data_IF_663531136997
#
_entry.id   IF_663531136997
#
_cell.length_a   1.000
_cell.length_b   1.000
_cell.length_c   1.000
_cell.angle_alpha   90.00
_cell.angle_beta   90.00
_cell.angle_gamma   90.00
#
_symmetry.space_group_name_H-M   'P 1'
#
loop_
_entity.id
_entity.type
_entity.pdbx_description
1 polymer ?
#
# COMPACT_ATOMS: atom_id res chain seq x y z
N UNK A 1 22.46 1.22 2.04
CA UNK A 1 22.06 0.58 0.81
C UNK A 1 20.86 1.04 0.37
N UNK A 2 20.97 1.16 -1.34
CA UNK A 2 19.35 1.51 -1.80
C UNK A 2 18.57 0.10 -2.27
N UNK A 3 17.45 0.21 -1.44
CA UNK A 3 16.30 -0.52 -1.83
C UNK A 3 15.47 -0.34 -3.09
N UNK A 4 15.08 -1.28 -4.00
CA UNK A 4 14.19 -1.06 -5.22
C UNK A 4 13.31 -1.70 -5.46
N UNK A 5 12.09 -1.24 -5.47
CA UNK A 5 10.72 -2.21 -6.14
C UNK A 5 10.72 -2.77 -7.42
N UNK A 6 10.01 -4.15 -7.19
CA UNK A 6 9.53 -5.09 -8.53
C UNK A 6 8.23 -5.05 -8.86
N UNK A 7 7.43 -4.32 -9.40
CA UNK A 7 6.20 -4.49 -9.65
C UNK A 7 5.63 -5.47 -10.49
N UNK A 8 4.66 -6.67 -10.06
CA UNK A 8 3.53 -6.84 -11.04
C UNK A 8 2.35 -7.53 -11.07
N UNK A 9 1.79 -7.47 -11.71
CA UNK A 9 0.27 -7.12 -11.85
C UNK A 9 -0.16 -5.93 -12.29
N UNK A 10 -1.44 -5.63 -11.88
CA UNK A 10 -1.94 -4.18 -11.79
C UNK A 10 -2.69 -3.93 -10.56
N UNK A 11 -2.28 -2.57 -10.16
CA UNK A 11 -2.31 -1.85 -8.98
C UNK A 11 -3.89 -2.22 -8.99
N UNK A 12 -4.36 -2.43 -7.78
CA UNK A 12 -5.84 -2.50 -6.94
C UNK A 12 -6.63 -4.19 -7.83
N UNK A 13 -6.06 -5.08 -7.92
CA UNK A 13 -6.18 -6.19 -8.31
C UNK A 13 -5.66 -7.59 -7.75
N UNK A 14 -6.42 -8.96 -7.35
CA UNK A 14 -6.16 -9.36 -6.72
C UNK A 14 -4.25 -10.16 -6.69
N UNK A 15 -3.91 -10.08 -8.18
CA UNK A 15 -3.04 -10.37 -8.63
C UNK A 15 -1.50 -9.63 -8.29
N UNK A 16 -2.03 -8.45 -8.01
CA UNK A 16 -0.46 -7.10 -7.50
C UNK A 16 0.45 -7.51 -6.32
N UNK A 17 1.74 -7.54 -6.74
CA UNK A 17 2.50 -7.81 -5.83
C UNK A 17 3.48 -7.35 -6.02
N UNK A 18 4.31 -6.57 -4.66
CA UNK A 18 5.12 -5.65 -4.97
C UNK A 18 6.63 -6.29 -3.95
N UNK A 19 7.64 -6.75 -5.41
CA UNK A 19 9.15 -7.24 -4.25
C UNK A 19 9.69 -6.13 -4.01
N UNK A 20 10.70 -6.79 -3.70
CA UNK A 20 11.73 -6.18 -3.06
C UNK A 20 13.51 -6.24 -4.14
N UNK A 21 14.24 -5.26 -4.15
CA UNK A 21 15.35 -5.72 -5.31
C UNK A 21 16.44 -4.92 -4.48
N UNK A 22 17.64 -5.46 -4.11
CA UNK A 22 18.74 -4.82 -3.56
C UNK A 22 20.09 -5.02 -4.78
N UNK A 23 20.93 -4.05 -4.09
CA UNK A 23 22.54 -4.50 -4.89
C UNK A 23 22.74 -5.88 -5.62
N UNK A 24 22.43 -6.87 -5.20
CA UNK A 24 22.38 -8.47 -5.43
C UNK A 24 20.88 -8.96 -6.29
N UNK A 25 20.36 -8.18 -6.16
CA UNK A 25 18.99 -8.65 -7.02
C UNK A 25 18.15 -8.58 -6.36
N UNK A 26 16.54 -9.54 -6.47
CA UNK A 26 15.91 -9.74 -5.20
C UNK A 26 15.59 -10.41 -4.32
N UNK A 27 15.06 -9.70 -3.13
CA UNK A 27 15.24 -9.97 -1.94
C UNK A 27 13.81 -9.79 -1.64
N UNK A 28 13.74 -10.94 0.13
CA UNK A 28 12.82 -10.73 1.41
C UNK A 28 12.96 -9.44 1.77
N UNK A 29 11.87 -8.70 1.68
CA UNK A 29 11.71 -7.41 2.86
C UNK A 29 11.53 -7.57 4.26
N UNK A 30 11.29 -9.29 4.74
CA UNK A 30 10.90 -9.77 5.72
C UNK A 30 12.11 -9.84 6.24
N UNK A 31 13.05 -10.93 5.62
CA UNK A 31 14.25 -11.44 5.84
C UNK A 31 15.54 -11.23 5.73
N UNK A 32 15.14 -10.64 4.78
CA UNK A 32 16.86 -10.17 3.99
C UNK A 32 17.18 -8.26 3.95
N UNK A 33 15.87 -7.70 4.45
CA UNK A 33 16.53 -6.40 4.80
C UNK A 33 16.65 -5.90 6.54
N UNK A 34 17.75 -5.57 7.12
CA UNK A 34 18.44 -5.55 7.95
C UNK A 34 17.47 -5.27 9.45
N UNK A 35 17.24 -5.55 10.49
CA UNK A 35 16.33 -4.83 11.43
C UNK A 35 17.01 -3.23 11.66
N UNK A 36 18.43 -3.01 12.15
CA UNK A 36 19.05 -2.35 12.01
C UNK A 36 19.39 -1.10 10.94
N UNK A 37 18.74 -0.83 10.92
CA UNK A 37 19.90 0.63 9.66
C UNK A 37 21.64 1.37 10.37
N UNK A 38 21.37 1.20 11.97
CA UNK A 38 22.03 2.02 12.85
C UNK A 38 22.07 1.26 13.94
N UNK A 39 22.83 0.07 14.27
CA UNK A 39 22.94 -0.55 15.50
C UNK A 39 22.89 0.19 16.75
N UNK A 40 24.19 1.00 16.43
CA UNK A 40 24.96 1.77 17.92
C UNK A 40 23.52 3.00 17.72
N UNK A 41 23.03 3.89 17.31
CA UNK A 41 21.92 4.79 17.85
C UNK A 41 20.66 3.76 17.57
N UNK A 42 19.87 3.05 17.48
CA UNK A 42 19.00 2.11 17.96
C UNK A 42 18.36 2.78 16.60
N UNK A 43 18.81 2.76 15.59
CA UNK A 43 17.74 3.13 14.26
C UNK A 43 17.38 2.07 13.50
N UNK A 44 16.47 2.16 12.96
CA UNK A 44 15.87 0.97 12.50
C UNK A 44 15.30 1.07 11.12
N UNK A 45 15.46 0.14 10.22
CA UNK A 45 14.84 0.34 9.14
C UNK A 45 13.35 -0.50 9.51
N UNK A 46 11.92 0.67 8.37
CA UNK A 46 10.91 0.53 8.33
C UNK A 46 10.79 0.23 6.73
N UNK A 47 9.67 -1.15 6.92
CA UNK A 47 9.70 -1.29 5.47
C UNK A 47 8.25 -0.73 5.05
N UNK A 48 7.64 0.19 4.43
CA UNK A 48 6.67 0.88 4.70
C UNK A 48 5.47 0.14 3.34
N UNK A 49 3.85 -0.36 4.24
CA UNK A 49 3.35 -0.94 4.21
C UNK A 49 2.08 -0.01 2.84
N UNK A 50 1.31 0.79 3.43
CA UNK A 50 0.54 1.36 3.16
C UNK A 50 0.77 2.99 3.99
N UNK A 51 0.85 3.71 2.45
CA UNK A 51 0.96 5.61 2.91
C UNK A 51 -0.40 5.99 3.67
N UNK A 52 0.38 7.13 4.48
CA UNK A 52 -0.37 7.90 4.98
C UNK A 52 -1.84 8.18 4.22
N UNK A 53 -3.05 8.28 4.92
CA UNK A 53 -4.11 8.72 4.13
C UNK A 53 -4.50 8.03 3.13
N UNK A 54 -4.17 6.57 3.11
CA UNK A 54 -4.80 5.72 2.33
C UNK A 54 -5.38 4.61 2.59
N UNK A 55 -6.19 3.80 2.03
CA UNK A 55 -7.32 3.08 2.63
C UNK A 55 -7.01 1.30 2.02
N UNK A 56 -6.51 1.09 1.03
CA UNK A 56 -5.39 -0.79 0.76
C UNK A 56 -4.63 -0.90 1.71
N UNK A 57 -5.51 -1.70 2.50
CA UNK A 57 -4.61 -2.93 3.46
C UNK A 57 -4.03 -3.74 3.06
N UNK A 58 -2.94 -3.11 2.63
CA UNK A 58 -1.47 -3.62 2.06
C UNK A 58 -0.41 -4.18 3.25
N UNK A 59 0.63 -5.53 2.33
CA UNK A 59 0.94 -6.30 4.11
C UNK A 59 2.22 -6.88 3.50
N UNK A 60 2.88 -7.05 3.85
CA UNK A 60 4.41 -8.08 3.19
C UNK A 60 3.48 -9.72 3.81
N UNK A 61 3.24 -10.03 2.47
CA UNK A 61 3.12 -11.66 2.59
C UNK A 61 3.75 -12.73 2.68
N UNK A 62 3.74 -12.70 4.10
CA UNK A 62 4.39 -13.65 5.18
C UNK A 62 4.29 -15.34 4.69
N UNK A 63 3.51 -16.00 3.45
CA UNK A 63 3.04 -17.07 3.40
C UNK A 63 3.90 -17.40 1.67
N UNK A 64 4.11 -15.68 0.95
CA UNK A 64 4.42 -16.72 -0.45
C UNK A 64 6.11 -16.30 -0.21
N UNK A 65 6.33 -16.82 -1.59
CA UNK A 65 8.44 -16.96 -1.38
C UNK A 65 8.46 -15.39 -1.76
N UNK A 66 9.41 -14.86 -1.33
CA UNK A 66 9.77 -13.65 -1.21
C UNK A 66 9.44 -12.21 -0.30
N UNK A 67 8.20 -12.76 0.26
CA UNK A 67 7.62 -12.37 1.05
C UNK A 67 7.11 -10.77 0.42
N UNK A 68 6.27 -10.68 -0.93
CA UNK A 68 6.29 -9.41 -1.85
C UNK A 68 4.83 -8.64 -1.04
N UNK A 69 4.58 -7.30 -1.01
CA UNK A 69 3.90 -6.96 -0.38
C UNK A 69 2.42 -7.06 -1.38
N UNK A 70 1.59 -7.30 -0.67
CA UNK A 70 0.12 -7.89 -1.55
C UNK A 70 -0.92 -6.99 -0.68
N UNK A 71 -2.12 -6.89 -1.17
CA UNK A 71 -3.30 -6.50 -0.60
C UNK A 71 -3.68 -7.86 0.13
N UNK A 72 -4.21 -7.28 1.25
CA UNK A 72 -5.04 -8.22 1.95
C UNK A 72 -6.34 -8.15 1.15
N UNK A 73 -6.71 -9.74 0.94
CA UNK A 73 -8.39 -10.70 0.39
C UNK A 73 -8.96 -10.93 1.61
N UNK A 74 -10.40 -10.10 1.71
CA UNK A 74 -11.35 -10.66 2.67
C UNK A 74 -12.80 -11.52 1.65
N UNK A 75 -13.06 -12.52 1.96
CA UNK A 75 -14.13 -13.13 0.73
C UNK A 75 -13.76 -13.03 -0.26
N UNK A 76 -12.83 -13.09 -0.70
CA UNK A 76 -12.24 -12.94 -2.21
C UNK A 76 -12.16 -11.85 -2.73
N UNK A 77 -12.64 -10.97 -2.00
CA UNK A 77 -12.25 -9.40 -2.30
C UNK A 77 -11.67 -8.72 -1.77
N UNK A 78 -10.49 -7.43 -2.58
CA UNK A 78 -9.69 -6.77 -2.19
C UNK A 78 -10.14 -6.10 -0.93
N UNK A 79 -9.16 -5.74 0.03
CA UNK A 79 -9.55 -5.52 1.62
C UNK A 79 -9.23 -4.22 1.92
N UNK A 80 -10.35 -2.96 2.39
CA UNK A 80 -9.96 -1.26 2.47
C UNK A 80 -10.20 -1.05 3.41
N UNK A 81 -9.41 -0.19 4.44
CA UNK A 81 -9.95 0.07 5.78
C UNK A 81 -11.32 0.97 5.14
N UNK A 82 -11.71 1.82 6.34
CA UNK A 82 -13.15 2.23 6.41
C UNK A 82 -12.71 3.25 6.81
N UNK A 83 -13.06 4.84 6.44
CA UNK A 83 -13.00 6.36 7.30
C UNK A 83 -13.58 6.08 8.10
N UNK A 84 -13.05 5.94 9.50
CA UNK A 84 -14.17 6.12 10.69
C UNK A 84 -13.45 7.68 11.14
N UNK A 85 -14.73 8.49 10.99
CA UNK A 85 -14.75 9.99 11.67
C UNK A 85 -14.11 9.67 12.71
N UNK A 86 -13.40 11.05 12.87
CA UNK A 86 -12.91 11.70 11.63
C UNK A 86 -11.16 11.23 10.79
N UNK A 87 -11.28 10.41 11.08
CA UNK A 87 -10.30 9.92 10.22
C UNK A 87 -10.28 9.45 8.82
N UNK A 88 -8.94 9.72 8.08
CA UNK A 88 -8.91 9.48 6.72
C UNK A 88 -8.01 8.10 6.42
N UNK A 89 -8.50 6.85 6.09
CA UNK A 89 -7.65 5.80 6.11
C UNK A 89 -6.72 5.25 7.24
N UNK A 90 -5.46 5.13 7.09
CA UNK A 90 -4.15 5.11 8.26
C UNK A 90 -3.76 6.32 8.19
N UNK A 91 -3.92 7.00 9.34
CA UNK A 91 -3.21 8.29 9.69
C UNK A 91 -1.79 8.43 10.26
N UNK A 92 -0.82 7.04 9.82
CA UNK A 92 0.24 7.20 9.75
C UNK A 92 0.60 6.37 8.39
N UNK A 93 1.94 6.95 8.18
CA UNK A 93 2.92 5.89 7.30
C UNK A 93 2.93 4.46 7.88
N UNK A 94 2.09 2.76 7.53
CA UNK A 94 2.23 1.95 8.58
C UNK A 94 3.21 1.00 7.98
N UNK A 95 3.26 0.35 8.22
CA UNK A 95 4.15 -1.01 7.74
C UNK A 95 4.75 -1.74 8.59
N UNK A 96 5.97 -2.27 8.71
CA UNK A 96 6.71 -3.04 9.53
C UNK A 96 8.22 -3.09 9.74
N UNK A 97 8.76 -3.51 11.09
CA UNK A 97 10.29 -3.62 11.13
C UNK A 97 10.56 -4.97 10.30
N UNK A 98 11.61 -5.09 9.53
CA UNK A 98 12.06 -6.65 9.02
C UNK A 98 12.73 -7.32 9.72
N UNK A 99 12.97 -8.51 10.15
CA UNK A 99 13.71 -9.78 10.68
C UNK A 99 13.25 -9.61 12.26
N UNK A 100 11.73 -8.90 12.34
CA UNK A 100 11.21 -9.49 13.54
C UNK A 100 9.89 -10.12 13.12
N UNK A 101 9.27 -11.16 14.56
CA UNK A 101 8.15 -11.99 14.05
C UNK A 101 7.26 -12.16 15.41
N UNK A 102 5.98 -11.83 15.92
CA UNK A 102 5.59 -11.85 16.78
C UNK A 102 4.64 -13.17 16.97
N UNK A 103 5.84 -14.48 17.65
CA UNK A 103 5.51 -15.94 17.62
C UNK A 103 4.61 -16.31 17.77
N UNK A 104 3.46 -16.93 17.04
CA UNK A 104 1.88 -17.39 17.70
C UNK A 104 2.09 -18.47 18.92
N UNK A 105 3.01 -19.06 19.06
CA UNK A 105 3.66 -20.12 20.17
C UNK A 105 4.14 -19.40 21.48
N UNK A 106 4.46 -18.15 21.48
CA UNK A 106 4.43 -17.13 22.76
C UNK A 106 3.55 -16.34 22.89
N UNK A 107 3.28 -16.94 24.21
CA UNK A 107 2.49 -15.80 25.49
C UNK A 107 3.17 -14.52 25.81
N UNK A 108 3.06 -13.22 25.18
CA UNK A 108 3.25 -12.28 25.94
C UNK A 108 2.57 -12.32 27.37
N UNK A 109 3.86 -11.53 28.28
CA UNK A 109 3.23 -11.45 29.75
C UNK A 109 2.34 -10.12 30.13
N UNK A 110 2.55 -9.29 29.31
CA UNK A 110 1.51 -8.05 29.26
C UNK A 110 0.29 -8.18 28.87
N UNK A 111 0.00 -8.25 27.47
CA UNK A 111 -1.27 -8.81 27.12
C UNK A 111 -2.32 -10.43 27.05
N UNK A 112 -0.99 -11.38 27.48
CA UNK A 112 -1.79 -12.08 28.02
C UNK A 112 -2.36 -13.46 26.95
N UNK A 113 -1.89 -12.67 25.74
CA UNK A 113 -2.20 -13.30 24.68
C UNK A 113 -1.21 -14.06 23.36
N UNK A 114 -1.36 -14.77 22.50
CA UNK A 114 0.10 -15.16 21.82
C UNK A 114 -0.05 -13.92 20.48
N UNK A 115 1.54 -14.30 20.15
CA UNK A 115 1.63 -13.19 19.06
C UNK A 115 0.41 -13.62 17.54
N UNK A 116 0.70 -12.17 16.87
CA UNK A 116 -0.58 -12.65 16.12
C UNK A 116 0.27 -13.45 14.83
N UNK A 117 1.74 -13.94 14.90
CA UNK A 117 2.09 -14.34 13.31
C UNK A 117 2.52 -13.49 12.58
N UNK A 118 2.88 -11.97 12.55
CA UNK A 118 2.77 -11.30 11.49
C UNK A 118 4.39 -10.24 12.27
N UNK A 119 5.66 -9.76 11.29
CA UNK A 119 6.13 -9.00 11.96
C UNK A 119 5.69 -7.69 12.77
N UNK A 120 6.62 -7.16 13.82
CA UNK A 120 6.14 -6.10 14.54
C UNK A 120 5.76 -4.90 13.89
N UNK A 121 4.30 -4.58 14.06
CA UNK A 121 4.00 -3.18 13.39
C UNK A 121 4.28 -1.91 13.83
N UNK A 122 4.49 -0.89 13.21
CA UNK A 122 4.76 0.91 12.77
C UNK A 122 3.74 1.60 12.73
N UNK A 123 3.30 2.41 13.31
CA UNK A 123 3.38 3.82 12.50
C UNK A 123 4.14 4.81 13.00
N UNK A 124 4.53 5.37 11.63
CA UNK A 124 5.44 6.03 11.40
C UNK A 124 5.00 7.44 11.09
N UNK A 125 5.22 8.85 11.88
CA UNK A 125 4.51 9.84 12.57
C UNK A 125 4.85 11.12 11.60
N UNK A 126 6.07 11.27 10.81
CA UNK A 126 6.63 12.26 10.07
C UNK A 126 5.56 12.67 9.26
N UNK A 127 5.71 14.03 8.80
CA UNK A 127 4.96 14.65 7.77
C UNK A 127 4.84 13.90 6.44
N UNK A 128 5.95 13.36 6.08
CA UNK A 128 5.63 13.34 4.63
C UNK A 128 5.12 11.46 4.65
N UNK A 129 4.36 11.91 3.59
CA UNK A 129 3.53 10.58 2.93
C UNK A 129 4.45 9.72 2.20
N UNK A 130 5.24 8.59 2.63
CA UNK A 130 5.85 7.75 1.99
C UNK A 130 5.16 6.87 1.27
N UNK A 131 6.11 6.67 -0.18
CA UNK A 131 5.60 5.63 -0.71
C UNK A 131 5.82 3.70 0.16
N UNK A 132 4.30 3.14 -0.54
CA UNK A 132 4.30 1.91 -0.40
C UNK A 132 5.57 1.37 -1.06
N UNK A 133 6.33 0.81 -0.30
CA UNK A 133 7.75 -0.27 -0.25
C UNK A 133 8.84 0.74 -0.72
N UNK A 134 8.58 1.86 0.31
CA UNK A 134 9.86 2.39 1.00
C UNK A 134 10.32 1.64 1.73
N UNK A 135 11.66 1.22 1.98
CA UNK A 135 12.71 1.42 3.07
C UNK A 135 13.02 2.14 3.84
N UNK A 136 12.48 3.18 4.85
CA UNK A 136 12.92 4.16 5.69
C UNK A 136 14.03 4.04 6.71
N UNK A 137 14.58 4.74 6.99
CA UNK A 137 15.31 4.93 8.74
C UNK A 137 14.46 5.29 9.90
N UNK A 138 13.89 4.64 10.51
CA UNK A 138 13.30 5.23 11.58
C UNK A 138 13.63 5.26 13.14
N UNK A 139 13.53 5.86 13.86
CA UNK A 139 13.56 5.74 15.36
C UNK A 139 12.25 5.71 16.29
N UNK A 140 12.69 4.26 17.07
CA UNK A 140 10.98 4.29 17.98
C UNK A 140 11.23 5.49 19.08
N UNK A 141 9.48 5.83 19.45
CA UNK A 141 9.61 6.98 20.35
C UNK A 141 8.84 6.69 21.45
N UNK A 142 7.91 4.93 21.19
CA UNK A 142 7.47 4.26 22.07
C UNK A 142 6.20 3.05 21.37
N UNK A 143 5.35 2.26 22.07
CA UNK A 143 4.72 1.49 21.58
C UNK A 143 3.24 1.25 22.31
N UNK A 144 2.80 0.76 21.40
CA UNK A 144 0.99 0.26 22.08
C UNK A 144 0.10 -1.30 22.13
N UNK A 145 0.31 -1.65 23.12
CA UNK A 145 -0.30 -3.22 23.21
C UNK A 145 -1.50 -3.44 22.73
N UNK A 146 -1.92 -3.05 21.73
CA UNK A 146 -3.03 -3.66 21.18
C UNK A 146 -3.59 -5.21 20.79
N UNK A 147 -4.79 -5.84 21.20
CA UNK A 147 -5.28 -7.05 21.41
C UNK A 147 -6.33 -7.14 20.25
N UNK A 148 -5.80 -7.62 19.43
CA UNK A 148 -6.79 -7.84 18.23
C UNK A 148 -7.28 -8.96 17.61
N UNK A 149 -8.59 -9.16 17.98
CA UNK A 149 -9.40 -10.39 17.97
C UNK A 149 -8.62 -11.73 18.68
N UNK A 150 -8.00 -11.58 20.18
CA UNK A 150 -7.28 -12.49 21.02
C UNK A 150 -6.39 -12.61 20.55
N UNK A 151 -5.45 -12.01 19.65
CA UNK A 151 -3.80 -11.77 19.23
C UNK A 151 -3.13 -10.50 20.18
N UNK A 152 -2.19 -10.82 20.67
CA UNK A 152 -0.42 -9.38 20.79
C UNK A 152 -0.39 -8.87 19.67
N UNK A 153 -0.48 -7.70 19.29
CA UNK A 153 -0.83 -6.86 17.94
C UNK A 153 0.44 -5.89 18.72
N UNK A 154 1.42 -5.62 18.50
CA UNK A 154 2.45 -4.65 19.14
C UNK A 154 2.65 -3.29 17.89
N UNK A 155 2.08 -2.10 18.08
CA UNK A 155 2.24 -0.63 17.40
C UNK A 155 3.13 -0.25 18.15
N UNK A 156 4.08 0.04 17.19
CA UNK A 156 5.64 0.38 17.29
C UNK A 156 4.96 2.40 16.83
N UNK A 157 5.49 3.08 17.92
CA UNK A 157 5.38 4.55 17.07
C UNK A 157 6.66 4.95 17.04
N UNK A 158 6.99 5.44 16.02
CA UNK A 158 8.14 5.52 15.25
C UNK A 158 8.22 7.01 14.36
N UNK A 159 9.56 7.65 14.05
CA UNK A 159 9.81 8.68 13.23
C UNK A 159 10.59 8.71 12.34
N UNK A 160 10.50 9.03 10.59
CA UNK A 160 11.65 9.10 9.77
C UNK A 160 12.65 9.35 10.77
N UNK A 161 13.96 9.78 10.42
CA UNK A 161 15.16 10.16 10.85
C UNK A 161 15.43 11.25 10.02
N UNK A 162 14.98 11.28 8.84
CA UNK A 162 14.91 12.67 8.27
C UNK A 162 14.02 13.54 8.36
N UNK A 163 12.67 13.64 9.23
CA UNK A 163 11.98 14.37 9.34
C UNK A 163 12.24 15.83 10.70
N UNK A 164 11.69 17.00 9.95
CA UNK A 164 12.41 18.40 10.93
C UNK A 164 11.96 18.16 12.17
N UNK A 165 11.01 17.22 12.74
CA UNK A 165 10.83 16.92 14.07
C UNK A 165 11.60 16.17 14.59
N UNK A 166 12.47 15.05 13.95
CA UNK A 166 13.07 13.69 14.41
C UNK A 166 14.18 14.19 15.72
N UNK A 167 14.68 15.47 15.59
CA UNK A 167 16.06 15.70 16.89
C UNK A 167 15.04 16.39 18.13
N UNK A 168 13.93 16.34 17.87
CA UNK A 168 12.99 17.06 19.07
C UNK A 168 12.20 15.67 19.38
N UNK A 169 11.83 14.80 18.97
CA UNK A 169 11.06 13.60 19.41
C UNK A 169 11.75 12.59 19.87
N UNK A 170 12.25 12.34 21.22
CA UNK A 170 13.33 11.28 21.28
C UNK A 170 12.47 10.08 22.23
N UNK A 171 11.52 10.53 23.06
CA UNK A 171 9.99 9.81 23.94
C UNK A 171 9.16 9.62 23.38
N UNK A 172 7.87 8.64 24.09
CA UNK A 172 6.55 9.30 23.84
C UNK A 172 6.32 10.29 24.16
N UNK A 173 7.00 10.65 25.72
CA UNK A 173 6.22 11.93 25.77
C UNK A 173 6.19 13.67 25.27
N UNK A 174 7.12 13.11 24.23
CA UNK A 174 7.60 14.03 23.89
C UNK A 174 6.52 14.53 22.13
N UNK A 175 5.92 13.64 22.02
CA UNK A 175 4.75 13.47 20.68
C UNK A 175 3.43 13.90 21.37
N UNK A 176 3.18 13.28 22.51
CA UNK A 176 2.04 14.36 23.06
C UNK A 176 2.54 15.76 23.49
N UNK A 177 3.78 16.40 23.61
CA UNK A 177 3.47 17.29 24.20
C UNK A 177 4.02 18.32 22.78
N UNK A 178 4.49 17.90 21.24
CA UNK A 178 4.59 18.31 20.59
C UNK A 178 3.37 18.03 18.98
N UNK A 179 2.71 16.53 19.50
CA UNK A 179 1.47 16.33 18.84
C UNK A 179 0.29 16.21 19.66
N UNK A 180 0.00 17.15 20.34
CA UNK A 180 -1.59 16.86 21.23
C UNK A 180 -2.31 16.35 20.66
N UNK A 181 -3.05 14.87 21.46
CA UNK A 181 -4.14 14.17 20.84
C UNK A 181 -3.87 13.00 20.09
N UNK A 182 -2.46 13.20 19.28
CA UNK A 182 -2.05 12.38 18.24
C UNK A 182 -2.29 10.77 19.01
N UNK A 183 -1.52 10.51 20.56
CA UNK A 183 -2.13 9.44 20.93
C UNK A 183 -2.93 8.99 21.09
N UNK A 184 -3.90 10.03 21.44
CA UNK A 184 -5.12 9.31 21.63
C UNK A 184 -6.06 9.11 20.51
N UNK A 185 -5.45 9.60 19.29
CA UNK A 185 -6.27 9.43 17.99
C UNK A 185 -6.02 8.46 17.70
N UNK A 186 -4.37 7.79 17.47
CA UNK A 186 -3.80 6.21 17.63
C UNK A 186 -4.51 5.37 18.35
N UNK A 187 -4.90 5.97 19.36
CA UNK A 187 -5.40 4.25 20.37
C UNK A 187 -7.08 4.79 19.54
N UNK A 188 -7.77 5.43 19.50
CA UNK A 188 -8.67 5.79 18.94
C UNK A 188 -9.41 4.22 17.80
N UNK A 189 -8.28 5.34 16.95
CA UNK A 189 -8.33 4.59 15.29
C UNK A 189 -8.24 3.03 15.57
N UNK A 190 -7.22 2.53 15.94
CA UNK A 190 -7.48 0.94 16.35
C UNK A 190 -8.50 0.14 17.05
N UNK A 191 -8.86 0.91 17.98
CA UNK A 191 -10.26 0.63 18.54
C UNK A 191 -11.53 0.24 17.81
N UNK A 192 -11.08 1.68 17.10
CA UNK A 192 -12.72 1.58 16.33
C UNK A 192 -12.64 1.17 14.47
N UNK A 193 -11.26 0.77 13.98
CA UNK A 193 -11.72 0.14 12.88
C UNK A 193 -11.94 -0.44 11.83
N UNK A 194 -12.18 -1.85 12.72
CA UNK A 194 -12.52 -3.22 12.20
C UNK A 194 -14.50 -2.95 12.51
N UNK A 195 -15.09 -1.59 13.05
CA UNK A 195 -16.84 -1.56 13.60
C UNK A 195 -17.51 -1.24 12.10
N UNK A 196 -16.99 -0.33 11.11
CA UNK A 196 -17.69 -0.55 10.16
C UNK A 196 -18.10 -2.06 9.45
N UNK A 197 -16.81 -2.82 9.67
CA UNK A 197 -16.90 -4.22 9.53
C UNK A 197 -18.33 -5.57 10.19
N UNK A 198 -18.19 -4.90 10.87
CA UNK A 198 -19.37 -5.61 11.84
C UNK A 198 -18.76 -6.84 12.79
N UNK A 199 -17.24 -6.10 13.42
CA UNK A 199 -16.75 -6.76 14.14
C UNK A 199 -16.39 -5.19 15.65
N UNK A 200 -16.52 -6.07 17.02
CA UNK A 200 -16.38 -5.44 18.11
C UNK A 200 -15.03 -4.60 17.49
N UNK A 201 -15.28 -3.78 19.25
CA UNK A 201 -13.96 -2.77 19.33
C UNK A 201 -12.61 -3.68 20.08
N UNK A 202 -11.72 -3.33 19.37
CA UNK A 202 -10.53 -3.86 20.03
C UNK A 202 -10.04 -3.19 21.14
N UNK A 203 -9.36 -4.09 21.92
CA UNK A 203 -8.85 -4.01 23.32
C UNK A 203 -7.38 -3.22 23.37
N UNK A 204 -6.87 -2.80 23.92
CA UNK A 204 -5.77 -2.79 24.65
C UNK A 204 -4.93 -3.18 25.86
N UNK A 205 -3.87 -3.97 25.55
CA UNK A 205 -3.12 -4.10 27.56
C UNK A 205 -3.06 -2.22 27.98
N UNK A 206 -2.42 -2.23 29.04
CA UNK A 206 -2.05 -1.34 29.87
C UNK A 206 -3.27 0.26 30.06
N UNK A 207 -4.16 -0.35 29.74
CA UNK A 207 -5.55 0.97 29.63
C UNK A 207 -5.08 1.55 28.29
N UNK A 208 -4.94 0.98 26.97
CA UNK A 208 -4.05 1.54 25.98
C UNK A 208 -2.98 2.96 26.27
N UNK A 209 -2.50 2.69 27.36
CA UNK A 209 -1.13 3.93 27.33
C UNK A 209 -0.27 3.16 26.39
N UNK A 210 0.35 3.98 26.09
CA UNK A 210 2.02 3.61 25.36
C UNK A 210 2.72 3.50 26.30
N UNK A 211 3.54 2.75 25.92
CA UNK A 211 5.11 2.79 27.00
C UNK A 211 5.94 3.45 26.04
N UNK A 212 7.11 4.28 26.60
CA UNK A 212 7.97 4.30 26.57
C UNK A 212 9.01 4.06 25.57
N UNK A 213 9.84 4.60 24.89
CA UNK A 213 10.92 3.93 23.91
C UNK A 213 11.51 3.10 24.61
N UNK A 214 12.20 3.16 25.59
CA UNK A 214 13.02 1.96 26.10
C UNK A 214 12.51 0.50 26.70
N UNK A 215 10.70 0.45 26.51
CA UNK A 215 9.93 -0.83 26.55
C UNK A 215 10.25 -1.00 25.20
N UNK A 216 9.72 -0.02 24.08
CA UNK A 216 9.59 -0.67 22.66
C UNK A 216 10.83 -1.09 22.00
N UNK A 217 12.08 -0.76 22.69
CA UNK A 217 13.28 -1.05 22.27
C UNK A 217 13.27 -2.89 22.80
N UNK A 218 12.96 -3.21 24.20
CA UNK A 218 12.66 -4.40 24.70
C UNK A 218 11.61 -5.51 24.23
N UNK A 219 10.60 -5.18 23.68
CA UNK A 219 9.93 -5.89 22.62
C UNK A 219 10.25 -5.42 21.12
N UNK A 220 10.88 -5.05 20.80
CA UNK A 220 11.43 -5.06 18.94
C UNK A 220 12.87 -6.37 19.31
N UNK A 221 13.22 -6.26 20.52
CA UNK A 221 14.45 -7.29 20.39
C UNK A 221 14.19 -8.75 21.04
N UNK A 222 12.75 -8.54 21.89
CA UNK A 222 12.07 -9.87 21.79
C UNK A 222 11.60 -10.46 20.35
N UNK A 223 11.17 -9.65 19.56
CA UNK A 223 10.32 -10.13 17.86
C UNK A 223 11.45 -10.43 17.23
N UNK A 224 12.62 -9.45 17.84
CA UNK A 224 13.59 -10.28 16.76
C UNK A 224 14.50 -11.66 17.21
N UNK A 225 14.46 -11.53 18.51
CA UNK A 225 15.13 -13.05 18.63
C UNK A 225 13.62 -13.97 18.15
N UNK A 226 13.07 -13.51 18.61
CA UNK A 226 11.93 -14.66 17.90
C UNK A 226 11.98 -15.09 16.71
N UNK A 227 12.45 -14.10 15.47
CA UNK A 227 12.82 -14.12 14.24
C UNK A 227 13.91 -14.80 13.85
N UNK A 228 14.59 -14.79 14.94
CA UNK A 228 16.06 -15.75 15.07
C UNK A 228 15.96 -16.92 15.30
N UNK A 229 15.00 -17.45 15.87
CA UNK A 229 15.01 -18.60 16.34
C UNK A 229 14.23 -19.42 14.68
N UNK A 230 12.93 -18.37 14.30
CA UNK A 230 12.41 -18.76 12.78
C UNK A 230 13.16 -19.19 11.90
N UNK A 231 14.05 -18.25 11.52
CA UNK A 231 15.21 -18.13 10.34
C UNK A 231 16.50 -19.16 10.40
N UNK A 232 16.61 -19.84 11.72
CA UNK A 232 17.61 -20.57 11.61
C UNK A 232 16.93 -21.96 12.06
N UNK A 233 15.87 -22.04 11.91
CA UNK A 233 14.35 -23.31 12.07
C UNK A 233 14.66 -23.95 13.21
N UNK A 234 14.96 -22.91 14.34
CA UNK A 234 15.07 -23.77 16.15
C UNK A 234 13.30 -23.45 16.53
N UNK A 235 12.33 -23.25 15.73
CA UNK A 235 10.82 -23.01 16.37
C UNK A 235 9.91 -23.51 14.95
N UNK A 236 8.81 -24.02 15.49
CA UNK A 236 7.54 -24.11 13.71
C UNK A 236 7.46 -22.99 13.18
N UNK A 237 7.56 -23.10 11.52
CA UNK A 237 7.60 -21.52 11.05
C UNK A 237 6.09 -21.48 10.88
N UNK A 238 5.03 -21.99 11.39
CA UNK A 238 3.79 -21.80 11.54
C UNK A 238 3.27 -21.29 9.97
N UNK A 239 3.63 -21.84 9.08
CA UNK A 239 3.52 -21.53 7.64
C UNK A 239 3.94 -20.44 7.36
N UNK A 240 4.85 -19.36 7.77
CA UNK A 240 5.68 -18.61 6.82
C UNK A 240 6.32 -18.83 5.70
N UNK A 241 6.78 -18.39 4.94
CA UNK A 241 7.84 -18.47 3.85
C UNK A 241 9.09 -18.19 4.08
N UNK A 242 10.12 -18.60 4.98
CA UNK A 242 11.29 -18.24 5.25
C UNK A 242 12.31 -17.86 4.48
N UNK A 243 12.12 -17.68 2.81
CA UNK A 243 13.22 -18.43 2.13
C UNK A 243 13.78 -16.76 2.06
N UNK A 244 15.02 -16.45 2.05
CA UNK A 244 16.08 -15.68 2.03
C UNK A 244 17.04 -15.64 1.26
N UNK A 245 18.01 -14.48 0.69
CA UNK A 245 19.05 -14.73 -0.08
C UNK A 245 20.14 -14.30 0.15
N UNK A 246 20.54 -13.25 1.61
CA UNK A 246 21.49 -13.05 2.26
C UNK A 246 21.68 -13.41 3.98
N UNK A 247 20.97 -13.54 4.56
CA UNK A 247 20.58 -14.10 5.95
C UNK A 247 21.58 -14.73 6.64
N UNK A 248 22.88 -14.59 7.42
CA UNK A 248 23.98 -15.16 7.74
C UNK A 248 23.25 -16.20 8.44
N UNK A 249 23.74 -17.62 8.19
CA UNK A 249 22.96 -18.83 9.25
C UNK A 249 21.80 -19.44 9.10
N UNK A 250 20.99 -18.29 7.95
CA UNK A 250 19.48 -19.30 7.84
C UNK A 250 19.97 -20.65 7.36
N UNK A 251 18.83 -21.42 7.98
CA UNK A 251 18.60 -22.88 7.09
C UNK A 251 17.72 -22.81 5.88
N UNK A 252 17.20 -21.06 5.28
CA UNK A 252 16.25 -21.20 4.27
C UNK A 252 17.10 -20.47 3.22
N UNK A 253 18.36 -20.12 3.56
CA UNK A 253 18.84 -19.43 2.03
C UNK A 253 18.62 -20.18 1.02
N UNK A 254 18.54 -19.26 -0.39
CA UNK A 254 18.25 -19.43 -2.09
C UNK A 254 18.95 -19.03 -2.39
N UNK A 255 19.65 -19.17 -3.78
CA UNK A 255 20.60 -18.24 -4.62
C UNK A 255 19.37 -17.34 -5.20
N UNK A 256 20.21 -16.55 -5.81
CA UNK A 256 19.49 -15.14 -6.47
C UNK A 256 18.69 -15.29 -7.60
N UNK A 257 19.42 -16.71 -8.17
CA UNK A 257 18.54 -17.31 -9.66
C UNK A 257 17.19 -17.60 -9.40
N UNK A 258 17.42 -18.63 -8.29
CA UNK A 258 15.80 -19.02 -7.65
C UNK A 258 15.29 -17.69 -7.46
N UNK A 259 15.61 -16.86 -6.87
CA UNK A 259 14.91 -15.74 -5.98
C UNK A 259 14.52 -14.81 -7.27
N UNK A 260 15.32 -14.67 -8.47
CA UNK A 260 14.67 -14.12 -9.29
C UNK A 260 13.69 -14.74 -10.30
N UNK A 261 13.41 -16.36 -10.36
CA UNK A 261 12.71 -17.31 -10.75
C UNK A 261 11.54 -17.01 -9.90
N UNK A 262 11.57 -16.95 -8.67
CA UNK A 262 10.25 -16.16 -7.87
C UNK A 262 9.06 -15.23 -8.77
N UNK A 263 10.15 -14.30 -8.68
CA UNK A 263 9.51 -12.97 -8.99
C UNK A 263 9.27 -13.12 -10.81
N UNK A 264 9.58 -13.94 -11.84
CA UNK A 264 9.22 -13.93 -12.92
C UNK A 264 7.85 -15.06 -12.77
N UNK A 265 8.02 -15.85 -12.20
CA UNK A 265 6.65 -17.15 -11.94
C UNK A 265 5.94 -16.07 -12.15
N UNK A 266 5.49 -15.24 -11.14
CA UNK A 266 4.69 -13.81 -10.39
C UNK A 266 3.88 -13.12 -11.87
N UNK A 267 5.25 -13.18 -12.93
CA UNK A 267 4.42 -12.56 -14.24
C UNK A 267 3.64 -13.62 -15.07
N UNK A 268 4.34 -14.53 -14.86
CA UNK A 268 3.79 -16.09 -15.86
C UNK A 268 1.95 -16.16 -15.27
N UNK A 269 1.98 -16.37 -14.24
CA UNK A 269 0.67 -16.44 -13.82
C UNK A 269 -0.39 -15.13 -14.08
N UNK A 270 0.30 -13.67 -14.11
CA UNK A 270 -0.21 -13.19 -14.59
C UNK A 270 -1.02 -13.09 -16.15
N UNK A 271 0.28 -12.88 -16.46
CA UNK A 271 -0.26 -13.34 -18.11
C UNK A 271 -0.99 -14.45 -18.57
N UNK A 272 -0.95 -15.64 -18.10
CA UNK A 272 -2.27 -16.73 -18.15
C UNK A 272 -3.52 -16.09 -17.62
N UNK A 273 -3.74 -15.49 -16.49
CA UNK A 273 -5.14 -15.19 -16.33
C UNK A 273 -5.51 -14.14 -17.29
N UNK A 274 -4.89 -13.12 -17.31
CA UNK A 274 -5.03 -12.47 -18.68
C UNK A 274 -5.69 -12.67 -19.50
N UNK A 275 -4.55 -13.78 -20.57
CA UNK A 275 -5.50 -14.63 -21.56
C UNK A 275 -6.63 -15.43 -21.45
N UNK A 276 -6.66 -16.13 -20.49
CA UNK A 276 -8.27 -16.96 -20.09
C UNK A 276 -9.21 -15.84 -19.60
N UNK A 277 -9.11 -14.74 -19.30
CA UNK A 277 -10.13 -13.61 -18.90
C UNK A 277 -10.54 -13.10 -20.68
N UNK A 278 -9.69 -12.67 -21.77
CA UNK A 278 -9.94 -12.25 -22.33
C UNK A 278 -10.56 -13.19 -23.60
N UNK A 279 -10.38 -14.58 -22.97
CA UNK A 279 -10.49 -15.59 -24.30
C UNK A 279 -12.10 -15.84 -23.71
N UNK A 280 -12.37 -15.76 -22.56
CA UNK A 280 -13.63 -15.57 -21.88
C UNK A 280 -14.49 -14.58 -22.22
N UNK A 281 -13.77 -13.59 -22.29
CA UNK A 281 -14.99 -12.13 -22.87
C UNK A 281 -15.55 -12.42 -24.28
N UNK A 282 -14.64 -13.00 -25.19
CA UNK A 282 -14.95 -13.38 -26.79
C UNK A 282 -15.88 -14.58 -26.30
N UNK A 283 -15.93 -15.44 -25.84
CA UNK A 283 -16.88 -16.73 -25.48
C UNK A 283 -18.28 -15.99 -24.89
N UNK A 284 -18.36 -14.61 -24.65
CA UNK A 284 -19.67 -14.37 -23.83
C UNK A 284 -19.89 -13.25 -24.42
N UNK A 285 -19.90 -12.61 -26.06
CA UNK A 285 -19.92 -11.60 -26.80
C UNK A 285 -21.45 -12.26 -26.86
N UNK A 286 -22.89 -11.30 -27.50
CA UNK A 286 -23.60 -11.83 -28.04
C UNK A 286 -23.42 -12.63 -29.93
N UNK A 287 -24.31 -13.63 -30.28
CA UNK A 287 -23.93 -14.27 -30.84
C UNK A 287 -23.93 -13.68 -32.39
N UNK A 288 -23.10 -13.60 -33.55
CA UNK A 288 -23.52 -12.35 -34.67
C UNK A 288 -24.65 -12.54 -35.19
N UNK A 289 -24.88 -11.23 -35.73
CA UNK A 289 -27.01 -11.49 -36.13
C UNK A 289 -26.51 -12.52 -36.95
N UNK A 290 -27.75 -13.93 -36.77
CA UNK A 290 -27.81 -14.15 -38.19
C UNK A 290 -28.72 -13.68 -39.72
N UNK A 291 -28.07 -13.90 -40.46
CA UNK A 291 -28.73 -13.78 -41.79
C UNK A 291 -29.53 -14.50 -41.74
N UNK A 292 -31.08 -14.30 -41.90
CA UNK A 292 -31.76 -14.91 -42.30
C UNK A 292 -31.96 -15.43 -43.65
N UNK A 293 -31.41 -16.82 -44.28
CA UNK A 293 -31.37 -16.86 -45.79
C UNK A 293 -32.54 -17.86 -45.55
N UNK A 294 -33.38 -17.52 -46.61
CA UNK A 294 -34.99 -18.35 -46.47
C UNK A 294 -34.62 -19.89 -47.09
N UNK A 295 -35.65 -20.72 -47.31
CA UNK A 295 -35.54 -22.23 -47.03
C UNK A 295 -35.10 -22.71 -48.67
N UNK A 296 -34.29 -24.07 -48.64
CA UNK A 296 -34.41 -24.55 -49.77
C UNK A 296 -33.60 -26.13 -49.53
N UNK A 297 -33.83 -26.92 -48.75
CA UNK A 297 -33.31 -28.31 -49.31
C UNK A 297 -31.94 -28.89 -49.37
N UNK A 298 -31.40 -29.42 -48.49
CA UNK A 298 -30.32 -30.68 -48.95
C UNK A 298 -29.34 -31.28 -47.90
N UNK A 299 -29.09 -32.36 -47.60
CA UNK A 299 -28.16 -32.59 -46.88
C UNK A 299 -27.02 -33.38 -47.35
N UNK A 300 -25.86 -33.56 -46.72
CA UNK A 300 -25.68 -33.90 -45.69
C UNK A 300 -24.08 -33.22 -45.08
N UNK A 301 -23.53 -32.70 -44.23
CA UNK A 301 -22.57 -33.43 -43.30
C UNK A 301 -21.24 -33.23 -43.97
N UNK A 302 -19.95 -32.50 -43.74
CA UNK A 302 -18.66 -32.51 -43.72
C UNK A 302 -18.31 -31.53 -42.69
N UNK A 303 -17.72 -31.93 -41.40
CA UNK A 303 -16.87 -32.10 -40.06
C UNK A 303 -15.58 -31.28 -40.37
N UNK A 304 -15.38 -29.79 -40.32
CA UNK A 304 -13.99 -29.61 -41.53
C UNK A 304 -13.27 -29.13 -39.61
N UNK A 305 -12.22 -29.41 -39.29
CA UNK A 305 -10.95 -29.26 -38.32
C UNK A 305 -10.06 -28.23 -39.03
N UNK A 306 -10.27 -26.97 -38.40
CA UNK A 306 -9.59 -25.99 -38.67
C UNK A 306 -7.93 -25.79 -37.72
N UNK A 307 -6.85 -25.80 -38.77
CA UNK A 307 -5.62 -26.14 -37.80
C UNK A 307 -5.52 -24.29 -38.41
N UNK A 308 -5.16 -23.49 -37.40
CA UNK A 308 -4.55 -21.92 -37.98
C UNK A 308 -2.86 -22.19 -37.32
N UNK A 309 -2.15 -22.37 -38.36
CA UNK A 309 -0.73 -22.14 -37.98
C UNK A 309 -0.24 -20.72 -38.21
N UNK A 310 0.13 -19.78 -37.38
CA UNK A 310 0.59 -18.76 -37.02
C UNK A 310 2.31 -18.18 -37.81
N UNK A 311 2.05 -18.07 -38.60
CA UNK A 311 3.72 -17.22 -39.40
C UNK A 311 3.94 -15.93 -38.51
N UNK A 312 4.90 -16.05 -37.99
CA UNK A 312 5.55 -14.73 -37.78
C UNK A 312 6.31 -14.10 -38.79
N UNK A 313 6.13 -12.48 -39.44
CA UNK A 313 7.28 -12.05 -40.10
C UNK A 313 8.46 -11.56 -39.09
N UNK A 314 9.63 -11.64 -40.14
CA UNK A 314 10.78 -12.08 -39.04
C UNK A 314 11.73 -9.71 -39.31
N UNK A 315 12.05 -9.35 -38.57
CA UNK A 315 12.85 -8.71 -37.62
C UNK A 315 13.42 -7.74 -39.14
N UNK A 316 13.85 -6.79 -39.54
CA UNK A 316 14.70 -5.61 -40.04
C UNK A 316 15.77 -5.52 -39.34
N UNK A 317 16.94 -5.86 -39.50
CA UNK A 317 18.16 -4.88 -39.51
C UNK A 317 18.32 -3.56 -39.88
N UNK A 318 18.80 -2.83 -39.30
CA UNK A 318 20.21 -2.11 -40.12
C UNK A 318 20.80 -2.05 -38.88
N UNK A 319 22.10 -1.72 -39.63
CA UNK A 319 23.93 -1.66 -39.33
C UNK A 319 24.27 -0.51 -40.22
N UNK A 320 25.41 0.24 -38.84
CA UNK A 320 26.61 0.85 -39.57
C UNK A 320 26.28 2.36 -39.98
N UNK A 321 26.78 3.33 -39.96
CA UNK A 321 28.20 3.55 -39.02
C UNK A 321 28.60 5.27 -39.28
N UNK A 322 29.46 5.81 -39.27
CA UNK A 322 30.70 5.77 -38.15
C UNK A 322 30.77 7.04 -37.23
N UNK A 323 32.10 6.87 -36.84
CA UNK A 323 32.89 7.77 -35.86
C UNK A 323 33.45 9.08 -36.50
N UNK A 324 33.65 10.19 -35.33
CA UNK A 324 34.52 10.96 -35.11
C UNK A 324 34.45 11.36 -33.97
N UNK A 325 35.30 11.78 -33.70
CA UNK A 325 36.97 12.42 -33.74
C UNK A 325 37.23 13.44 -32.35
N UNK A 326 38.37 13.34 -32.15
CA UNK A 326 38.43 13.71 -30.38
C UNK A 326 38.89 15.92 -30.67
N UNK A 327 38.06 16.27 -29.41
CA UNK A 327 39.36 17.21 -28.88
C UNK A 327 39.07 17.79 -27.54
N UNK A 328 40.10 17.68 -27.08
CA UNK A 328 40.35 17.93 -25.48
C UNK A 328 41.04 19.26 -25.35
N UNK A 329 40.10 20.47 -24.56
CA UNK A 329 40.73 21.79 -23.98
C UNK A 329 40.47 21.96 -22.71
N UNK A 330 41.65 22.05 -21.43
CA UNK A 330 42.14 22.70 -20.56
C UNK A 330 42.00 24.08 -19.69
N UNK A 331 41.90 24.85 -19.01
CA UNK A 331 41.52 25.64 -18.79
C UNK A 331 42.51 27.11 -18.32
N UNK A 332 42.23 28.15 -18.16
CA UNK A 332 42.73 29.18 -18.03
C UNK A 332 41.94 30.42 -17.56
N UNK A 333 42.12 30.75 -15.58
CA UNK A 333 42.39 31.94 -15.32
C UNK A 333 41.42 33.09 -15.17
N UNK A 334 41.10 33.15 -14.05
CA UNK A 334 40.47 34.67 -13.55
C UNK A 334 41.63 35.45 -13.11
N UNK A 335 41.35 36.57 -12.55
CA UNK A 335 40.45 37.73 -11.07
C UNK A 335 40.38 38.85 -11.68
N UNK A 336 40.33 39.84 -9.99
CA UNK A 336 39.38 39.88 -9.32
C UNK A 336 38.75 41.66 -9.47
N UNK A 337 37.82 41.91 -8.73
CA UNK A 337 37.29 43.11 -7.86
C UNK A 337 36.23 43.39 -7.38
N UNK A 338 35.45 43.67 -6.24
CA UNK A 338 36.24 44.12 -4.86
C UNK A 338 35.20 44.54 -3.88
N UNK A 339 35.09 44.60 -2.54
CA UNK A 339 34.67 45.22 -1.59
C UNK A 339 33.43 45.91 -1.50
N UNK A 340 32.58 46.17 -0.56
CA UNK A 340 32.44 45.55 0.54
C UNK A 340 30.88 46.96 1.14
N UNK A 341 29.99 46.48 2.39
CA UNK A 341 29.79 47.48 3.40
C UNK A 341 27.99 46.91 3.65
N UNK A 342 28.02 46.91 4.76
CA UNK A 342 26.57 46.96 5.64
C UNK A 342 25.91 47.81 6.36
N UNK A 343 25.00 47.87 6.42
CA UNK A 343 23.35 48.36 7.29
C UNK A 343 23.48 49.26 8.52
N UNK A 344 22.90 49.85 8.75
CA UNK A 344 21.43 49.93 9.15
C UNK A 344 20.42 51.81 9.61
N UNK A 345 19.40 52.00 10.33
CA UNK A 345 18.31 51.66 10.29
C UNK A 345 17.21 52.58 10.09
N UNK A 346 16.19 52.56 9.70
CA UNK A 346 14.63 52.83 9.88
C UNK A 346 13.26 52.60 9.59
N UNK A 347 12.38 52.60 10.50
CA UNK A 347 11.12 52.45 10.92
C UNK A 347 9.91 52.86 10.22
N UNK A 348 8.90 52.40 9.62
CA UNK A 348 7.54 53.31 9.90
C UNK A 348 6.46 51.89 9.28
N UNK A 349 5.77 51.29 10.08
CA UNK A 349 4.08 51.23 9.70
C UNK A 349 3.53 51.65 9.05
N UNK A 350 2.76 51.29 7.66
CA UNK A 350 1.11 51.25 7.30
C UNK A 350 0.63 50.38 5.95
N UNK A 351 0.37 49.48 5.86
CA UNK A 351 -1.45 49.22 5.23
C UNK A 351 -0.82 49.63 3.85
N UNK A 352 -0.88 48.19 2.90
CA UNK A 352 -1.62 47.73 1.89
C UNK A 352 -1.82 48.56 0.64
N UNK A 353 -1.78 47.08 -0.75
CA UNK A 353 -1.73 47.54 -1.78
C UNK A 353 -0.71 47.17 -2.87
N UNK A 354 -0.24 46.83 -3.37
CA UNK A 354 0.76 46.52 -4.76
C UNK A 354 0.25 44.98 -4.78
N UNK A 355 -1.07 44.88 -6.30
CA UNK A 355 -0.56 44.75 -7.86
C UNK A 355 0.40 43.90 -8.27
N UNK A 356 -0.60 42.63 -8.85
CA UNK A 356 0.57 41.89 -9.97
C UNK A 356 1.37 42.77 -10.69
N UNK A 357 2.58 42.10 -11.24
CA UNK A 357 3.24 41.97 -12.08
C UNK A 357 4.84 41.59 -12.09
N UNK A 358 5.08 40.23 -12.33
CA UNK A 358 5.36 39.99 -13.63
C UNK A 358 6.73 39.42 -14.00
N UNK A 359 7.06 38.40 -13.59
CA UNK A 359 8.07 37.34 -14.72
C UNK A 359 7.65 35.92 -14.39
N UNK A 360 7.55 34.77 -15.26
CA UNK A 360 8.06 34.58 -16.80
C UNK A 360 8.85 33.56 -16.77
N UNK A 361 9.32 32.35 -17.11
CA UNK A 361 8.03 31.25 -17.67
C UNK A 361 8.53 29.78 -17.93
N UNK A 362 7.57 29.34 -17.88
CA UNK A 362 7.69 27.77 -17.89
C UNK A 362 6.92 27.06 -18.89
N UNK A 363 7.12 26.52 -19.74
CA UNK A 363 6.69 25.84 -20.54
C UNK A 363 5.54 25.42 -20.70
N UNK A 364 4.53 25.86 -21.39
CA UNK A 364 3.01 24.87 -22.25
C UNK A 364 3.48 24.18 -23.03
N UNK A 365 3.36 22.68 -22.48
CA UNK A 365 2.97 21.54 -23.11
C UNK A 365 2.38 20.25 -22.25
N UNK A 366 2.47 20.61 -21.45
CA UNK A 366 2.19 19.55 -20.33
C UNK A 366 0.19 19.75 -20.00
N UNK A 367 0.20 21.24 -20.01
CA UNK A 367 -1.00 21.87 -19.34
C UNK A 367 -2.26 21.42 -20.66
N UNK A 368 -2.11 21.17 -21.52
CA UNK A 368 -2.97 20.97 -23.13
C UNK A 368 -3.36 19.23 -22.85
N UNK A 369 -2.87 18.70 -22.35
CA UNK A 369 -3.07 17.29 -21.46
C UNK A 369 -4.18 16.89 -20.67
N UNK A 370 -3.60 17.78 -19.45
CA UNK A 370 -5.04 17.35 -19.12
C UNK A 370 -6.48 17.82 -19.01
N UNK A 371 -6.63 19.00 -19.54
CA UNK A 371 -7.73 19.60 -20.16
C UNK A 371 -8.28 18.91 -20.78
N UNK A 372 -8.05 17.91 -22.16
CA UNK A 372 -8.19 17.47 -23.05
C UNK A 372 -8.61 15.89 -22.41
N UNK A 373 -8.40 15.56 -21.35
CA UNK A 373 -8.39 13.88 -21.03
C UNK A 373 -9.53 14.13 -19.76
N UNK A 374 -9.77 15.35 -19.16
CA UNK A 374 -11.37 15.09 -18.68
C UNK A 374 -12.36 15.47 -19.22
N UNK A 375 -12.47 16.26 -20.89
CA UNK A 375 -13.56 16.51 -21.58
C UNK A 375 -13.85 14.51 -22.08
N UNK A 376 -13.01 13.78 -22.43
CA UNK A 376 -13.01 13.10 -22.73
C UNK A 376 -13.77 11.78 -22.21
N UNK A 377 -13.68 11.64 -20.80
CA UNK A 377 -13.97 10.89 -19.43
C UNK A 377 -15.48 11.53 -19.29
N UNK A 378 -16.19 12.68 -19.29
CA UNK A 378 -17.22 12.83 -19.01
C UNK A 378 -18.52 12.91 -20.83
N UNK A 379 -17.94 12.66 -21.74
CA UNK A 379 -18.75 12.46 -22.84
C UNK A 379 -19.10 11.04 -22.85
N UNK A 380 -18.40 9.94 -22.34
CA UNK A 380 -18.72 8.44 -22.37
C UNK A 380 -19.91 8.35 -21.21
N UNK A 381 -19.68 8.71 -20.53
CA UNK A 381 -20.10 8.21 -19.39
C UNK A 381 -21.77 9.14 -19.43
N UNK A 382 -21.92 9.95 -20.13
CA UNK A 382 -23.90 10.37 -20.80
C UNK A 382 -24.18 9.51 -21.47
N UNK A 383 -23.29 8.89 -22.47
CA UNK A 383 -23.81 8.40 -24.28
C UNK A 383 -24.27 6.50 -23.25
N UNK A 384 -24.00 5.58 -21.99
CA UNK A 384 -23.95 4.71 -21.43
C UNK A 384 -25.36 4.65 -20.63
N UNK A 385 -25.78 6.12 -20.13
CA UNK A 385 -26.75 5.51 -19.41
C UNK A 385 -28.40 6.23 -20.10
N UNK A 386 -28.36 6.04 -21.32
CA UNK A 386 -29.84 6.58 -22.19
C UNK A 386 -30.23 5.72 -23.10
N UNK A 387 -29.66 4.22 -22.77
CA UNK A 387 -30.14 2.88 -23.31
C UNK A 387 -30.85 2.16 -22.28
N UNK A 388 -30.56 1.99 -21.21
CA UNK A 388 -31.27 0.80 -20.34
C UNK A 388 -32.21 1.29 -19.08
N UNK A 389 -33.28 2.53 -19.93
CA UNK A 389 -34.79 2.97 -19.51
C UNK A 389 -35.39 2.83 -20.45
N UNK A 390 -35.82 1.65 -20.73
CA UNK A 390 -36.73 1.65 -22.04
C UNK A 390 -37.02 0.32 -22.12
N UNK A 391 -37.45 -0.62 -21.10
CA UNK A 391 -38.41 -1.71 -21.23
C UNK A 391 -38.23 -2.41 -19.56
N UNK A 392 -39.36 -1.56 -18.65
CA UNK A 392 -40.27 -2.28 -17.34
C UNK A 392 -41.01 -1.27 -16.71
N UNK A 393 -41.71 -1.16 -17.26
CA UNK A 393 -43.12 -0.03 -16.50
C UNK A 393 -44.50 -0.53 -17.19
N UNK A 394 -44.44 -1.72 -16.94
CA UNK A 394 -45.80 -2.20 -17.40
C UNK A 394 -45.77 -3.86 -16.34
N UNK A 395 -46.59 -3.72 -14.95
CA UNK A 395 -47.79 -4.50 -14.51
C UNK A 395 -48.25 -4.13 -12.78
N UNK A 396 -48.68 -3.89 -12.64
CA UNK A 396 -49.46 -3.96 -10.88
C UNK A 396 -49.83 -2.65 -10.47
N UNK A 397 -50.55 -2.03 -10.67
CA UNK A 397 -51.62 -0.81 -10.22
C UNK A 397 -52.35 -1.74 -9.32
N UNK A 398 -52.30 -1.95 -7.60
CA UNK A 398 -53.06 -1.73 -7.01
C UNK A 398 -53.53 -0.83 -6.49
N UNK A 399 -55.05 -0.90 -6.29
CA UNK A 399 -56.06 0.29 -5.76
C UNK A 399 -55.59 0.71 -4.40
N UNK A 400 -55.95 1.98 -4.46
CA UNK A 400 -56.03 2.52 -3.00
C UNK A 400 -57.61 1.98 -2.16
N UNK A 401 -57.30 1.18 -1.44
CA UNK A 401 -58.08 0.51 -0.26
C UNK A 401 -57.86 -0.24 0.89
N UNK A 402 -56.18 -0.57 0.63
CA UNK A 402 -56.61 -1.57 1.40
C UNK A 402 -54.87 -1.16 2.44
N UNK A 403 -54.92 -0.15 3.38
CA UNK A 403 -53.91 0.61 4.02
C UNK A 403 -54.60 0.11 5.62
N UNK A 404 -54.06 -0.62 6.62
CA UNK A 404 -54.87 -0.12 7.83
C UNK A 404 -54.36 0.83 8.83
N UNK A 405 -54.79 1.69 9.10
CA UNK A 405 -54.81 3.14 9.69
C UNK A 405 -53.91 2.97 11.15
N UNK A 406 -52.71 3.67 11.57
CA UNK A 406 -52.03 3.53 12.89
C UNK A 406 -53.10 3.68 13.91
N UNK A 407 -52.86 2.86 15.08
CA UNK A 407 -53.79 2.85 15.92
C UNK A 407 -52.85 4.00 17.17
N UNK A 408 -53.04 5.03 17.56
CA UNK A 408 -52.87 5.40 18.55
C UNK A 408 -53.17 5.45 19.94
N UNK A 409 -52.58 4.91 20.96
CA UNK A 409 -52.95 4.59 22.39
C UNK A 409 -52.76 5.68 23.47
N UNK A 410 -53.49 6.40 23.30
CA UNK A 410 -53.53 7.21 24.79
C UNK A 410 -53.93 7.11 25.98
N UNK A 411 -52.49 6.78 26.92
CA UNK A 411 -52.91 6.09 28.20
C UNK A 411 -52.63 7.64 29.08
N UNK A 412 -53.83 7.45 29.65
CA UNK A 412 -54.75 8.32 30.83
C UNK A 412 -54.69 7.38 31.75
N UNK A 413 -54.75 7.77 32.96
CA UNK A 413 -55.53 7.42 34.37
C UNK A 413 -55.70 6.82 35.21
N UNK A 414 -55.31 5.97 36.09
CA UNK A 414 -56.59 6.30 37.35
C UNK A 414 -57.32 4.53 37.52
N UNK A 415 -56.32 3.93 39.07
CA UNK A 415 -57.50 3.53 39.81
C UNK A 415 -57.22 2.31 40.04
N UNK A 416 -57.04 1.97 41.53
CA UNK A 416 -57.04 0.79 42.21
C UNK A 416 -56.25 -0.13 42.32
#
# INVERSE_FOLDING_TARGET
>A
MSYSIIERGSPNTLEYRLFFSGPNGPLSPLHDIPLYADKANNTFNMVVEVPRWTNAKMEIDTKNRLNPIKQDVKKGKLRYVHNCFPHHGYIWNYGALPQTWEDPAHKDEHTQQNGDNDPIDVCEIGFKAQKRGSVIKVKALGIMALIDEGETDWKVLAIDVTDPLADKLNDVEDVEKLMPGFLKATNEWFRIYKIPAGKPENQFAFNGEAKNRAFAHQIIEQTHEQWQKLITNQCDAAGLSCENVSVAGSSFTISTGEAQEAVNAQQCNNELQQLISSSLRCLKGPPPPVAGVGPSLGHPSVIGLCHSRWRLPPAHYFSDGPELGADTIHPGSAPPYGEAAAIPPEVRMAHTAIKAKEWSPYNTADQCKFVMMMMITATSVCMCRATSKGNEAKSKMKHPSDMPKPRFELGGGSDM
#
